data_IF_736034858636
#
_entry.id   IF_736034858636
#
_cell.length_a   1.000
_cell.length_b   1.000
_cell.length_c   1.000
_cell.angle_alpha   90.00
_cell.angle_beta   90.00
_cell.angle_gamma   90.00
#
_symmetry.space_group_name_H-M   'P 1'
#
loop_
_entity.id
_entity.type
_entity.pdbx_description
1 polymer ?
#
# COMPACT_ATOMS: atom_id res chain seq x y z
N UNK A 1 9.73 -14.79 -18.96
CA UNK A 1 11.06 -14.44 -18.10
C UNK A 1 11.41 -12.51 -18.71
N UNK A 2 11.68 -12.37 -19.85
CA UNK A 2 12.09 -10.91 -20.15
C UNK A 2 10.66 -10.17 -19.31
N UNK A 3 9.65 -10.27 -19.55
CA UNK A 3 8.50 -9.09 -19.07
C UNK A 3 8.86 -9.52 -17.36
N UNK A 4 9.01 -9.93 -16.85
CA UNK A 4 9.42 -10.05 -15.44
C UNK A 4 10.34 -9.05 -15.22
N UNK A 5 11.89 -9.43 -15.58
CA UNK A 5 12.58 -8.56 -14.84
C UNK A 5 12.08 -7.00 -15.62
N UNK A 6 11.93 -7.03 -16.95
CA UNK A 6 11.58 -5.74 -17.07
C UNK A 6 10.57 -4.86 -15.75
N UNK A 7 9.75 -5.85 -15.54
CA UNK A 7 8.55 -5.10 -14.28
C UNK A 7 9.38 -5.21 -12.57
N UNK A 8 10.74 -5.87 -12.28
CA UNK A 8 11.39 -5.93 -11.29
C UNK A 8 12.16 -4.61 -11.32
N UNK A 9 12.82 -4.50 -12.82
CA UNK A 9 13.97 -3.57 -12.73
C UNK A 9 13.30 -2.04 -12.93
N UNK A 10 11.89 -1.56 -13.07
CA UNK A 10 10.79 -1.05 -13.31
C UNK A 10 10.39 -0.52 -11.47
N UNK A 11 10.23 -1.71 -10.84
CA UNK A 11 10.07 -1.53 -9.47
C UNK A 11 11.43 -1.10 -8.47
N UNK A 12 12.40 -1.42 -8.94
CA UNK A 12 13.59 -1.08 -8.21
C UNK A 12 14.22 0.62 -8.65
N UNK A 13 13.73 0.65 -9.66
CA UNK A 13 13.71 2.20 -10.35
C UNK A 13 12.96 2.91 -9.62
N UNK A 14 11.88 2.63 -9.55
CA UNK A 14 10.85 3.58 -8.42
C UNK A 14 11.31 3.88 -7.36
N UNK A 15 11.40 2.40 -6.40
CA UNK A 15 11.95 2.53 -5.23
C UNK A 15 13.29 3.70 -4.78
N UNK A 16 13.99 3.51 -5.85
CA UNK A 16 15.52 4.79 -5.96
C UNK A 16 15.10 5.81 -6.43
N UNK A 17 14.13 6.26 -7.18
CA UNK A 17 12.98 7.72 -7.39
C UNK A 17 12.65 7.87 -6.34
N UNK A 18 11.92 7.14 -5.46
CA UNK A 18 11.28 7.29 -4.17
C UNK A 18 12.28 8.12 -2.98
N UNK A 19 13.01 7.61 -2.89
CA UNK A 19 14.43 7.53 -1.98
C UNK A 19 15.32 8.95 -2.30
N UNK A 20 15.32 8.97 -3.45
CA UNK A 20 15.84 10.18 -4.39
C UNK A 20 15.33 11.52 -4.10
N UNK A 21 13.71 11.64 -4.41
CA UNK A 21 13.25 12.59 -3.74
C UNK A 21 12.66 13.03 -2.73
N UNK A 22 12.48 11.87 -1.52
CA UNK A 22 12.37 11.85 -0.56
C UNK A 22 14.17 12.81 0.61
N UNK A 23 15.01 12.22 0.10
CA UNK A 23 16.33 12.84 0.46
C UNK A 23 16.71 14.34 0.10
N UNK A 24 16.16 14.34 -1.40
CA UNK A 24 16.77 15.90 -2.25
C UNK A 24 15.79 16.93 -1.69
N UNK A 25 13.96 16.56 -1.53
CA UNK A 25 13.14 17.65 -1.27
C UNK A 25 13.20 17.64 0.05
N UNK A 26 13.94 17.00 1.27
CA UNK A 26 13.81 16.51 2.07
C UNK A 26 14.64 17.27 2.98
N UNK A 27 16.13 17.72 2.63
CA UNK A 27 17.09 18.39 2.22
C UNK A 27 17.03 19.71 2.38
N UNK A 28 15.90 19.78 1.20
CA UNK A 28 15.80 21.54 0.73
C UNK A 28 14.68 21.87 2.12
N UNK A 29 13.96 21.14 2.20
CA UNK A 29 12.79 22.10 3.23
C UNK A 29 13.57 21.75 4.79
N UNK A 30 14.44 21.21 4.71
CA UNK A 30 15.16 21.42 6.07
C UNK A 30 16.67 22.01 6.14
N UNK A 31 16.96 22.50 4.92
CA UNK A 31 18.00 23.71 5.18
C UNK A 31 17.50 25.01 5.08
N UNK A 32 16.16 25.22 3.97
CA UNK A 32 15.71 25.85 3.82
C UNK A 32 14.31 26.48 4.81
N UNK A 33 14.03 25.94 5.68
CA UNK A 33 13.45 26.74 6.60
C UNK A 33 14.19 26.18 7.95
N UNK A 34 14.55 26.48 8.85
CA UNK A 34 15.47 26.06 9.97
C UNK A 34 14.93 26.44 11.17
N UNK A 35 14.20 27.40 11.17
CA UNK A 35 13.07 27.92 12.43
C UNK A 35 11.59 27.57 12.31
N UNK A 36 11.31 26.14 11.60
CA UNK A 36 9.92 26.06 12.02
C UNK A 36 10.12 24.74 12.83
N UNK A 37 8.65 24.51 13.70
CA UNK A 37 8.71 23.57 14.53
C UNK A 37 8.33 22.12 13.98
N UNK A 38 9.54 21.27 14.56
CA UNK A 38 9.63 20.01 14.38
C UNK A 38 8.15 19.20 13.67
N UNK A 39 7.04 19.76 13.80
CA UNK A 39 6.08 19.03 13.67
C UNK A 39 5.77 19.38 12.63
N UNK A 40 5.85 20.69 12.41
CA UNK A 40 5.40 21.61 10.78
C UNK A 40 6.64 21.45 10.14
N UNK A 41 7.58 21.00 10.37
CA UNK A 41 8.48 20.64 9.08
C UNK A 41 8.74 18.84 8.59
N UNK A 42 8.11 18.29 9.73
CA UNK A 42 7.55 17.21 9.24
C UNK A 42 6.59 17.11 8.00
N UNK A 43 5.33 18.07 8.48
CA UNK A 43 4.46 17.37 7.41
C UNK A 43 4.96 18.24 6.07
N UNK A 44 5.62 19.18 6.24
CA UNK A 44 6.00 19.83 4.62
C UNK A 44 7.40 19.51 3.86
N UNK A 45 8.24 18.63 4.80
CA UNK A 45 8.77 17.18 3.97
C UNK A 45 8.03 16.36 3.20
N UNK A 46 6.96 16.06 3.79
CA UNK A 46 6.73 14.34 3.90
C UNK A 46 5.73 15.29 2.39
N UNK A 47 5.10 16.23 2.49
CA UNK A 47 3.86 16.34 1.78
C UNK A 47 4.38 17.11 0.48
N UNK A 48 5.84 17.81 0.14
CA UNK A 48 6.60 18.14 -1.16
C UNK A 48 7.22 16.81 -1.51
N UNK A 49 8.04 15.94 -0.60
CA UNK A 49 8.57 14.80 -1.35
C UNK A 49 7.28 13.96 -1.92
N UNK A 50 6.11 14.06 -1.08
CA UNK A 50 5.05 13.37 -1.79
C UNK A 50 4.62 13.56 -3.48
N UNK A 51 4.65 15.26 -3.48
CA UNK A 51 4.04 15.42 -4.86
C UNK A 51 5.23 15.27 -5.92
N UNK A 52 6.45 15.39 -5.12
CA UNK A 52 7.80 14.99 -6.33
C UNK A 52 7.68 13.74 -6.32
N UNK A 53 7.74 12.89 -5.82
CA UNK A 53 7.42 11.31 -6.19
C UNK A 53 6.45 11.26 -6.91
N UNK A 54 5.00 11.84 -6.99
CA UNK A 54 4.20 11.43 -8.01
C UNK A 54 3.94 11.95 -9.25
N UNK A 55 4.66 13.38 -9.55
CA UNK A 55 5.13 13.98 -10.62
C UNK A 55 6.21 13.19 -11.03
N UNK A 56 7.47 12.99 -10.37
CA UNK A 56 7.98 11.71 -11.30
C UNK A 56 7.76 10.54 -11.51
N UNK A 57 6.60 10.03 -10.89
CA UNK A 57 6.12 9.00 -11.57
C UNK A 57 5.45 8.72 -12.93
N UNK A 58 4.61 9.99 -12.74
CA UNK A 58 4.22 10.41 -14.17
C UNK A 58 4.39 10.48 -15.25
N UNK A 59 5.71 11.34 -14.70
CA UNK A 59 7.11 11.59 -15.58
C UNK A 59 7.42 9.88 -16.10
N UNK A 60 7.65 9.27 -15.51
CA UNK A 60 8.02 7.63 -15.88
C UNK A 60 7.59 7.20 -17.10
N UNK A 61 6.04 6.94 -16.50
CA UNK A 61 4.83 6.76 -16.96
C UNK A 61 4.50 7.19 -18.65
N UNK A 62 4.98 8.21 -18.70
CA UNK A 62 4.67 9.58 -20.00
C UNK A 62 6.05 9.00 -20.93
N UNK A 63 7.07 8.80 -19.90
CA UNK A 63 8.01 8.16 -21.02
C UNK A 63 8.37 7.32 -21.32
N UNK A 64 8.16 6.18 -20.39
CA UNK A 64 8.12 4.83 -20.93
C UNK A 64 6.93 3.98 -21.26
N UNK A 65 6.07 5.02 -21.37
CA UNK A 65 4.52 4.12 -21.89
C UNK A 65 3.67 4.98 -22.82
N UNK A 66 4.53 6.14 -23.24
CA UNK A 66 3.74 7.24 -24.11
C UNK A 66 2.51 7.50 -23.33
N UNK A 67 1.64 6.77 -22.49
CA UNK A 67 0.30 7.08 -21.84
C UNK A 67 -0.02 6.99 -20.37
N UNK A 68 -0.69 7.61 -19.83
CA UNK A 68 -0.76 7.88 -18.52
C UNK A 68 -2.08 6.78 -18.22
N UNK A 69 -1.76 5.89 -16.87
CA UNK A 69 -3.18 4.76 -16.07
C UNK A 69 -3.70 5.63 -15.99
N UNK A 70 -5.55 4.91 -16.62
CA UNK A 70 -6.89 5.41 -15.75
C UNK A 70 -6.63 4.93 -14.23
N UNK A 71 -6.90 5.64 -13.78
CA UNK A 71 -6.88 5.33 -12.31
C UNK A 71 -8.41 4.90 -11.88
N UNK A 72 -8.29 3.50 -10.98
CA UNK A 72 -9.81 3.07 -10.62
C UNK A 72 -10.54 4.17 -9.51
N UNK A 73 -12.00 4.78 -9.80
CA UNK A 73 -12.43 5.27 -9.20
C UNK A 73 -13.65 5.34 -9.44
N UNK A 74 -14.35 4.25 -9.57
CA UNK A 74 -15.63 3.71 -9.23
C UNK A 74 -16.80 4.43 -8.09
N UNK A 75 -18.03 4.85 -8.75
CA UNK A 75 -18.72 5.24 -7.39
C UNK A 75 -19.13 4.95 -6.71
N UNK A 76 -19.02 3.08 -7.00
CA UNK A 76 -19.58 1.85 -5.70
C UNK A 76 -18.05 1.80 -4.95
N UNK A 77 -17.08 2.24 -5.10
CA UNK A 77 -16.03 2.03 -4.15
C UNK A 77 -16.25 2.49 -2.84
N UNK A 78 -17.26 2.90 -2.36
CA UNK A 78 -17.29 2.45 -0.51
C UNK A 78 -18.44 1.67 -0.47
N UNK A 79 -18.05 0.62 0.09
CA UNK A 79 -18.59 -0.43 0.32
C UNK A 79 -18.03 -0.46 2.38
N UNK A 80 -19.15 -0.21 3.14
CA UNK A 80 -18.90 -0.59 4.91
C UNK A 80 -18.20 -2.02 5.30
N UNK A 81 -18.93 -3.24 4.20
CA UNK A 81 -19.22 -4.44 4.87
C UNK A 81 -17.21 -5.33 4.33
N UNK A 82 -16.98 -4.37 3.03
CA UNK A 82 -15.55 -4.57 2.52
C UNK A 82 -14.45 -3.92 3.73
N UNK A 83 -15.17 -2.45 3.81
CA UNK A 83 -14.21 -1.69 4.97
C UNK A 83 -14.13 -2.66 6.01
N UNK A 84 -15.08 -3.11 6.43
CA UNK A 84 -15.24 -3.79 8.19
C UNK A 84 -14.38 -4.75 8.13
N UNK A 85 -14.46 -5.62 6.85
CA UNK A 85 -13.83 -7.04 6.94
C UNK A 85 -12.21 -6.77 6.83
N UNK A 86 -11.54 -5.65 5.65
CA UNK A 86 -10.66 -4.92 5.39
C UNK A 86 -10.06 -4.60 6.94
N UNK A 87 -10.38 -3.75 7.84
CA UNK A 87 -10.35 -3.12 8.87
C UNK A 87 -9.84 -4.72 9.50
N UNK A 88 -10.82 -5.24 10.11
CA UNK A 88 -10.83 -7.08 10.73
C UNK A 88 -9.41 -6.92 10.45
N UNK A 89 -9.50 -7.62 9.12
CA UNK A 89 -8.08 -8.46 8.42
C UNK A 89 -6.56 -7.47 8.44
N UNK A 90 -6.68 -6.36 8.88
CA UNK A 90 -5.67 -5.97 8.97
C UNK A 90 -5.28 -5.94 10.37
N UNK A 91 -6.29 -5.50 11.14
CA UNK A 91 -6.06 -5.91 12.82
C UNK A 91 -5.71 -7.24 13.22
N UNK A 92 -5.96 -8.81 12.60
CA UNK A 92 -5.77 -9.93 12.38
C UNK A 92 -4.68 -9.83 12.20
N UNK A 93 -3.91 -9.17 11.20
CA UNK A 93 -2.35 -8.94 10.43
C UNK A 93 -1.26 -8.24 11.90
N UNK A 94 -2.08 -7.32 12.70
CA UNK A 94 -0.82 -6.61 13.50
C UNK A 94 -1.15 -7.69 14.68
N UNK A 95 -2.30 -8.10 15.18
CA UNK A 95 -1.82 -8.87 16.32
C UNK A 95 -0.60 -10.54 16.13
N UNK A 96 -1.36 -11.37 14.45
CA UNK A 96 -0.11 -11.88 14.71
C UNK A 96 1.47 -11.67 14.46
N UNK A 97 1.62 -10.46 14.22
CA UNK A 97 2.96 -9.52 14.06
C UNK A 97 3.76 -9.42 15.51
N UNK A 98 2.42 -9.45 16.12
CA UNK A 98 3.32 -8.64 17.77
C UNK A 98 4.37 -9.17 18.06
N UNK A 99 4.34 -10.73 18.25
CA UNK A 99 5.47 -11.31 18.88
C UNK A 99 6.84 -11.13 18.15
N UNK A 100 6.85 -10.81 17.15
CA UNK A 100 7.80 -10.28 15.89
C UNK A 100 8.29 -8.90 15.94
N UNK A 101 7.17 -8.22 16.18
CA UNK A 101 7.81 -6.51 16.74
C UNK A 101 8.49 -6.67 17.73
N UNK A 102 8.21 -7.20 18.91
CA UNK A 102 8.94 -7.07 20.29
C UNK A 102 10.31 -7.49 20.21
N UNK A 103 10.68 -8.54 19.13
CA UNK A 103 12.02 -8.74 18.98
C UNK A 103 12.62 -8.07 17.95
N UNK A 104 11.96 -7.47 16.77
CA UNK A 104 12.49 -6.78 15.83
C UNK A 104 12.48 -5.26 16.02
N UNK A 105 11.59 -4.48 16.85
CA UNK A 105 11.20 -3.06 17.06
C UNK A 105 12.45 -2.55 17.85
N UNK A 106 13.33 -1.64 17.91
CA UNK A 106 13.90 -1.13 18.54
C UNK A 106 12.77 -0.12 19.86
N UNK A 107 12.81 -0.07 20.65
CA UNK A 107 12.43 1.40 21.83
C UNK A 107 12.27 2.77 21.30
N UNK A 108 12.60 3.37 20.02
CA UNK A 108 12.46 4.15 19.66
C UNK A 108 11.61 4.99 18.46
N UNK A 109 10.18 4.87 18.19
CA UNK A 109 9.61 5.28 16.89
C UNK A 109 9.31 6.61 17.39
N UNK A 110 9.88 7.71 17.35
CA UNK A 110 9.11 8.60 18.25
C UNK A 110 9.66 9.83 16.42
N UNK A 111 7.91 10.12 16.78
CA UNK A 111 7.48 11.69 15.61
C UNK A 111 7.67 12.21 16.53
N UNK A 112 7.89 13.40 15.48
CA UNK A 112 7.09 14.67 16.25
C UNK A 112 6.20 14.86 16.84
N UNK A 113 6.09 15.16 17.88
CA UNK A 113 4.58 15.72 18.59
C UNK A 113 3.85 16.74 18.17
N UNK A 114 2.45 16.91 17.74
CA UNK A 114 1.67 17.72 17.17
C UNK A 114 0.61 17.74 15.92
N UNK A 115 0.16 18.51 15.38
CA UNK A 115 -0.92 17.83 15.12
C UNK A 115 -1.03 18.26 13.57
N UNK A 116 0.10 18.73 13.21
CA UNK A 116 0.70 18.60 11.73
C UNK A 116 1.17 16.95 11.63
N UNK A 117 1.94 16.45 12.86
CA UNK A 117 1.99 15.00 12.53
C UNK A 117 1.06 14.00 12.59
N UNK A 118 0.14 13.89 13.30
CA UNK A 118 -0.98 13.36 13.40
C UNK A 118 -2.14 13.64 12.02
N UNK A 119 -2.14 14.92 11.48
CA UNK A 119 -2.39 14.81 9.89
C UNK A 119 -2.04 14.61 8.81
N UNK A 120 -0.38 14.48 9.04
CA UNK A 120 0.57 13.89 8.21
C UNK A 120 0.34 12.25 8.20
N UNK A 121 0.41 11.93 9.16
CA UNK A 121 0.38 10.28 9.59
C UNK A 121 -0.91 9.48 9.17
N UNK A 122 -2.10 10.47 9.87
CA UNK A 122 -3.31 9.31 9.77
C UNK A 122 -3.96 9.88 8.52
N UNK A 123 -3.73 11.21 7.48
CA UNK A 123 -4.47 11.48 7.07
C UNK A 123 -3.67 10.95 5.20
N UNK A 124 -2.42 12.49 5.39
CA UNK A 124 -1.69 12.26 3.99
C UNK A 124 -0.96 11.29 3.68
N UNK A 125 -0.15 11.08 4.54
CA UNK A 125 0.34 9.94 4.37
C UNK A 125 -0.80 8.64 3.12
N UNK A 126 -1.24 8.29 3.94
CA UNK A 126 -2.55 6.79 3.27
C UNK A 126 -2.92 7.77 1.83
N UNK A 127 -3.27 8.59 1.66
CA UNK A 127 -3.79 9.45 0.52
C UNK A 127 -2.54 9.46 -0.64
N UNK A 128 -1.31 10.16 0.01
CA UNK A 128 -0.34 9.80 -0.99
C UNK A 128 0.16 8.75 -1.06
N UNK A 129 0.30 7.57 -0.54
CA UNK A 129 0.83 6.11 -0.64
C UNK A 129 -0.07 5.43 -1.81
N UNK A 130 -1.28 5.15 -1.22
CA UNK A 130 -1.97 4.65 -1.93
C UNK A 130 -2.40 5.45 -3.57
N UNK A 131 -2.45 6.82 -3.55
CA UNK A 131 -2.07 7.45 -4.87
C UNK A 131 -0.89 6.82 -5.85
N UNK A 132 0.09 6.51 -5.57
CA UNK A 132 1.75 6.41 -5.92
C UNK A 132 1.49 4.85 -5.97
N UNK A 133 1.16 4.27 -4.40
CA UNK A 133 1.85 3.22 -5.09
C UNK A 133 0.40 1.76 -5.62
N UNK A 134 -1.05 2.20 -5.25
CA UNK A 134 -2.06 1.68 -6.30
C UNK A 134 -2.49 2.26 -7.80
N UNK A 135 -2.57 3.53 -7.86
CA UNK A 135 -3.03 4.51 -8.79
C UNK A 135 -1.77 4.28 -9.91
N UNK A 136 -0.17 4.41 -9.35
CA UNK A 136 0.97 4.50 -10.49
C UNK A 136 1.37 3.02 -10.54
N UNK A 137 1.57 2.71 -9.07
CA UNK A 137 3.34 1.52 -9.23
C UNK A 137 2.75 0.77 -9.87
N UNK A 138 1.40 -0.40 -9.02
CA UNK A 138 0.52 -0.99 -9.89
C UNK A 138 -0.12 -1.35 -11.03
N UNK A 139 -0.70 0.01 -11.54
CA UNK A 139 -1.24 -0.34 -13.15
C UNK A 139 0.01 0.10 -13.80
N UNK A 140 1.27 0.58 -13.79
CA UNK A 140 2.41 0.84 -14.60
C UNK A 140 2.74 -0.98 -14.47
N UNK A 141 2.72 -1.64 -13.39
CA UNK A 141 3.64 -3.43 -13.23
C UNK A 141 2.56 -4.11 -14.16
N UNK A 142 1.07 -3.76 -14.10
CA UNK A 142 0.14 -4.46 -14.72
C UNK A 142 -0.09 -4.37 -15.87
N UNK A 143 0.57 -3.43 -16.85
CA UNK A 143 0.83 -3.68 -18.09
C UNK A 143 1.81 -4.95 -18.09
N UNK A 144 2.89 -5.16 -17.79
CA UNK A 144 3.90 -6.25 -18.04
C UNK A 144 3.39 -7.71 -17.29
N UNK A 145 2.38 -7.64 -16.16
CA UNK A 145 2.95 -8.86 -15.31
C UNK A 145 1.58 -9.28 -15.04
N UNK A 146 1.16 -10.30 -14.63
CA UNK A 146 -0.28 -10.98 -13.86
C UNK A 146 -0.62 -9.85 -12.71
N UNK A 147 -1.94 -9.86 -12.52
CA UNK A 147 -2.82 -9.08 -11.14
C UNK A 147 -1.70 -8.98 -9.78
N UNK A 148 -1.76 -10.71 -9.52
CA UNK A 148 -1.16 -10.90 -8.37
C UNK A 148 0.75 -10.30 -8.15
N UNK A 149 1.29 -10.44 -9.44
CA UNK A 149 2.42 -10.32 -9.54
C UNK A 149 2.71 -8.70 -9.19
N UNK A 150 1.81 -7.86 -9.97
CA UNK A 150 1.57 -6.49 -9.52
C UNK A 150 1.38 -6.47 -8.67
N UNK A 151 0.49 -6.73 -7.94
CA UNK A 151 0.22 -6.26 -6.06
C UNK A 151 0.95 -6.55 -5.19
N UNK A 152 2.01 -7.58 -5.16
CA UNK A 152 3.29 -8.07 -4.93
C UNK A 152 4.16 -7.49 -4.88
N UNK A 153 4.98 -7.17 -6.37
CA UNK A 153 5.92 -6.06 -6.68
C UNK A 153 5.33 -4.76 -6.26
N UNK A 154 4.15 -4.10 -6.05
CA UNK A 154 3.71 -2.52 -5.76
C UNK A 154 3.93 -3.06 -4.24
N UNK A 155 3.41 -3.92 -3.05
CA UNK A 155 3.27 -4.14 -1.99
C UNK A 155 5.07 -4.17 -1.50
N UNK A 156 5.52 -5.06 -1.94
CA UNK A 156 7.22 -5.23 -1.68
C UNK A 156 8.00 -3.80 -1.72
N UNK A 157 7.64 -2.64 -2.80
CA UNK A 157 7.85 -1.69 -2.95
C UNK A 157 7.60 -0.66 -1.79
N UNK A 158 5.94 -0.56 -1.27
CA UNK A 158 5.87 -0.35 -0.51
C UNK A 158 6.28 -0.50 1.30
N UNK A 159 6.46 -1.63 1.51
CA UNK A 159 7.47 -2.15 2.45
C UNK A 159 8.89 -1.54 2.77
N UNK A 160 9.33 -1.91 1.39
CA UNK A 160 11.09 -1.32 1.34
C UNK A 160 10.79 0.13 1.58
N UNK A 161 10.14 1.15 1.41
CA UNK A 161 10.31 2.51 1.36
C UNK A 161 9.86 2.87 3.21
N UNK A 162 9.53 2.02 3.67
CA UNK A 162 9.55 2.27 5.43
C UNK A 162 10.58 1.77 5.98
N UNK A 163 11.85 1.23 5.79
CA UNK A 163 12.84 1.45 5.96
C UNK A 163 13.18 0.32 7.48
N UNK A 164 12.17 0.28 8.37
CA UNK A 164 12.14 -0.59 9.46
C UNK A 164 11.36 -2.31 9.46
N UNK A 165 12.51 -2.84 9.98
CA UNK A 165 12.33 -4.45 9.33
C UNK A 165 10.89 -4.75 9.69
N UNK A 166 10.10 -4.56 10.94
CA UNK A 166 8.86 -4.77 11.03
C UNK A 166 8.18 -4.14 10.49
N UNK A 167 7.93 -2.61 10.26
CA UNK A 167 6.93 -2.30 9.20
C UNK A 167 7.37 -2.52 8.09
N UNK A 168 8.29 -3.23 7.47
CA UNK A 168 8.60 -3.84 5.88
C UNK A 168 7.53 -4.71 5.97
N UNK A 169 7.76 -5.03 7.04
CA UNK A 169 6.94 -6.83 6.53
C UNK A 169 5.21 -6.56 7.28
N UNK A 170 4.68 -5.83 7.88
CA UNK A 170 3.51 -5.46 7.91
C UNK A 170 2.76 -4.57 6.56
N UNK A 171 3.73 -3.44 6.30
CA UNK A 171 3.61 -2.64 5.35
C UNK A 171 3.17 -3.88 4.25
N UNK A 172 4.30 -4.77 3.59
CA UNK A 172 4.24 -5.79 2.57
C UNK A 172 2.73 -6.75 2.57
N UNK A 173 2.20 -7.28 4.05
CA UNK A 173 0.91 -7.74 4.12
C UNK A 173 -0.28 -7.18 3.83
N UNK A 174 -0.02 -6.12 4.63
CA UNK A 174 -1.07 -4.86 4.30
C UNK A 174 -1.54 -4.19 3.16
N UNK A 175 -0.19 -4.02 2.18
CA UNK A 175 -0.30 -4.38 0.65
C UNK A 175 -0.59 -4.59 -0.22
N UNK A 176 -0.49 -5.95 0.32
CA UNK A 176 -1.32 -7.13 -1.10
C UNK A 176 -2.53 -7.01 -0.13
N UNK A 177 -3.29 -6.74 1.06
CA UNK A 177 -4.77 -6.06 1.08
C UNK A 177 -5.18 -5.25 0.50
N UNK A 178 -4.93 -3.89 0.43
CA UNK A 178 -5.04 -2.87 0.06
C UNK A 178 -4.78 -2.70 -1.68
N UNK A 179 -4.16 -3.88 -2.17
CA UNK A 179 -3.86 -4.01 -3.66
C UNK A 179 -4.97 -4.93 -3.65
N UNK A 180 -5.80 -5.80 -3.15
CA UNK A 180 -6.94 -6.41 -3.52
C UNK A 180 -8.04 -5.82 -3.56
N UNK A 181 -7.93 -4.98 -2.38
CA UNK A 181 -9.49 -4.15 -2.41
C UNK A 181 -9.22 -2.88 -3.27
N UNK A 182 -8.24 -2.60 -3.73
CA UNK A 182 -7.95 -1.31 -5.10
C UNK A 182 -8.96 -2.24 -6.42
N UNK A 183 -8.52 -3.17 -6.39
CA UNK A 183 -8.67 -4.28 -8.02
C UNK A 183 -10.40 -4.43 -7.71
N UNK A 184 -10.68 -5.39 -6.45
CA UNK A 184 -12.13 -5.64 -6.42
C UNK A 184 -13.03 -4.61 -6.38
N UNK A 185 -12.84 -4.01 -5.44
CA UNK A 185 -13.60 -2.69 -5.81
C UNK A 185 -13.88 -1.25 -7.11
N UNK A 186 -12.50 -1.76 -7.95
CA UNK A 186 -12.06 -1.30 -8.72
C UNK A 186 -12.20 0.61 -8.49
N UNK A 187 -11.71 0.40 -7.16
CA UNK A 187 -11.58 2.04 -6.41
C UNK A 187 -10.49 2.25 -5.59
N UNK A 188 -10.10 3.59 -5.81
CA UNK A 188 -9.31 4.04 -4.44
C UNK A 188 -9.61 4.14 -3.03
N UNK A 189 -10.67 4.97 -3.38
CA UNK A 189 -11.29 5.01 -2.30
C UNK A 189 -11.70 4.10 -1.12
N UNK A 190 -11.80 2.66 -1.53
CA UNK A 190 -11.59 1.56 0.13
C UNK A 190 -10.17 1.64 0.51
N UNK A 191 -9.23 1.56 -0.46
CA UNK A 191 -7.79 0.77 0.17
C UNK A 191 -7.52 2.61 1.28
N UNK A 192 -7.41 3.27 0.90
CA UNK A 192 -7.45 4.87 1.12
C UNK A 192 -7.96 5.34 2.43
N UNK A 193 -9.26 4.74 2.81
CA UNK A 193 -10.19 4.31 3.70
C UNK A 193 -9.53 3.45 4.73
N UNK A 194 -8.99 2.03 4.23
CA UNK A 194 -8.51 0.84 4.65
C UNK A 194 -7.56 1.96 5.32
N UNK A 195 -6.07 2.27 4.94
CA UNK A 195 -5.22 2.82 4.97
C UNK A 195 -5.17 3.76 6.22
N UNK A 196 -5.74 4.56 6.19
CA UNK A 196 -6.37 5.71 6.77
C UNK A 196 -6.43 5.39 8.54
N UNK A 197 -7.45 3.92 8.45
CA UNK A 197 -8.41 3.18 9.85
C UNK A 197 -7.00 2.49 10.31
N UNK A 198 -6.14 1.97 9.58
CA UNK A 198 -4.51 1.56 9.89
C UNK A 198 -3.71 2.58 11.03
N UNK A 199 -3.51 3.61 10.06
CA UNK A 199 -2.41 4.43 10.63
C UNK A 199 -3.01 5.00 11.73
N UNK A 200 -4.10 5.52 11.73
CA UNK A 200 -5.27 5.84 12.82
C UNK A 200 -4.93 5.22 14.06
N UNK A 201 -5.20 3.36 13.59
CA UNK A 201 -4.96 2.62 14.86
C UNK A 201 -3.33 2.60 15.58
N UNK A 202 -2.27 2.22 14.75
CA UNK A 202 -1.21 2.48 14.83
C UNK A 202 -0.38 4.14 15.40
N UNK A 203 -0.91 5.19 14.95
CA UNK A 203 -0.87 6.14 15.96
C UNK A 203 -1.30 6.24 17.47
N UNK A 204 -2.46 5.64 17.15
CA UNK A 204 -2.93 6.02 18.58
C UNK A 204 -2.58 4.68 19.65
N UNK A 205 -2.08 3.85 18.76
CA UNK A 205 -1.42 2.27 19.72
C UNK A 205 0.11 3.61 20.58
N UNK A 206 0.82 4.43 19.31
CA UNK A 206 2.18 4.97 19.49
C UNK A 206 1.44 5.79 20.89
N UNK A 207 0.80 6.74 20.83
CA UNK A 207 0.12 7.49 21.47
C UNK A 207 -0.01 7.05 23.53
N UNK A 208 -0.67 6.01 23.19
CA UNK A 208 -1.22 5.25 24.49
C UNK A 208 0.03 4.72 25.44
N UNK A 209 1.32 3.79 24.20
CA UNK A 209 2.48 3.81 24.79
C UNK A 209 3.42 4.30 25.78
N UNK A 210 2.88 5.98 25.33
CA UNK A 210 3.42 6.97 26.21
C UNK A 210 2.98 6.84 27.88
N UNK A 211 1.74 6.56 27.98
CA UNK A 211 0.73 6.15 29.14
C UNK A 211 1.04 4.70 29.92
N UNK A 212 2.02 3.77 28.99
CA UNK A 212 2.12 2.40 29.58
C UNK A 212 1.34 1.62 28.76
N UNK A 213 0.52 1.74 27.77
CA UNK A 213 -0.17 0.62 27.33
C UNK A 213 -0.04 0.16 25.76
N UNK A 214 0.64 -1.18 26.27
CA UNK A 214 0.47 -2.11 24.68
C UNK A 214 -0.80 -2.79 23.99
N UNK A 215 -0.86 -3.05 22.82
CA UNK A 215 -1.51 -3.73 22.24
C UNK A 215 -1.66 -5.17 22.92
N UNK A 216 -0.85 -5.74 23.31
CA UNK A 216 -0.72 -6.91 23.96
C UNK A 216 -1.68 -6.72 25.64
N UNK A 217 -1.70 -5.17 26.15
CA UNK A 217 -1.91 -5.24 27.46
C UNK A 217 -3.61 -5.07 27.01
N UNK A 218 -4.16 -4.54 25.89
CA UNK A 218 -5.15 -4.33 25.60
C UNK A 218 -5.79 -5.37 25.02
N UNK A 219 -5.46 -6.35 24.79
CA UNK A 219 -5.86 -7.70 24.37
C UNK A 219 -6.52 -9.03 25.65
N UNK A 220 -5.38 -8.32 26.63
CA UNK A 220 -5.76 -9.07 27.84
C UNK A 220 -4.59 -9.74 28.70
N UNK A 221 -4.39 -10.15 29.61
CA UNK A 221 -3.79 -10.17 30.47
C UNK A 221 -3.27 -11.74 30.81
N UNK A 222 -4.41 -12.80 30.39
CA UNK A 222 -4.10 -13.91 30.72
C UNK A 222 -3.30 -14.85 29.65
N UNK A 223 -2.59 -15.72 29.98
CA UNK A 223 -2.35 -16.80 28.30
C UNK A 223 -3.68 -17.36 27.33
N UNK A 224 -4.09 -17.87 28.24
CA UNK A 224 -5.55 -18.47 27.76
C UNK A 224 -6.11 -17.21 26.40
N UNK A 225 -6.37 -16.05 26.71
CA UNK A 225 -6.94 -15.10 25.88
C UNK A 225 -5.94 -14.81 24.83
N UNK A 226 -4.74 -14.66 25.13
CA UNK A 226 -3.64 -14.44 24.28
C UNK A 226 -3.82 -15.53 23.27
N UNK A 227 -3.16 -16.86 23.58
CA UNK A 227 -3.77 -18.20 22.87
C UNK A 227 -4.78 -17.97 21.98
N UNK A 228 -5.88 -18.10 22.79
CA UNK A 228 -7.37 -17.87 21.51
C UNK A 228 -7.76 -16.60 20.63
N UNK A 229 -6.93 -15.56 21.10
CA UNK A 229 -6.93 -14.46 20.18
C UNK A 229 -5.86 -14.55 18.98
N UNK A 230 -4.65 -15.11 19.18
CA UNK A 230 -3.73 -15.53 18.15
C UNK A 230 -4.74 -16.36 17.29
N UNK A 231 -5.15 -17.48 17.64
CA UNK A 231 -5.40 -18.68 16.66
C UNK A 231 -7.34 -18.32 16.01
N UNK A 232 -7.92 -17.49 16.74
CA UNK A 232 -9.03 -16.48 15.79
C UNK A 232 -8.23 -16.08 14.22
N UNK A 233 -7.21 -14.86 14.81
CA UNK A 233 -6.92 -13.90 14.08
C UNK A 233 -6.21 -15.14 12.61
N UNK A 234 -5.18 -16.22 13.33
CA UNK A 234 -4.56 -16.76 12.34
C UNK A 234 -5.35 -17.19 11.39
N UNK A 235 -6.27 -18.08 11.85
CA UNK A 235 -7.73 -18.34 11.19
C UNK A 235 -8.68 -17.49 10.09
N UNK A 236 -8.77 -16.22 10.57
CA UNK A 236 -8.96 -15.00 9.89
C UNK A 236 -7.78 -14.66 8.79
N UNK A 237 -6.55 -14.89 9.12
CA UNK A 237 -5.38 -14.47 8.11
C UNK A 237 -5.38 -15.18 6.86
N UNK A 238 -5.41 -16.63 7.48
CA UNK A 238 -5.36 -17.81 6.43
C UNK A 238 -6.34 -17.82 5.56
N UNK A 239 -7.92 -18.14 5.90
CA UNK A 239 -8.97 -17.93 5.34
C UNK A 239 -9.14 -16.83 4.11
N UNK A 240 -8.93 -15.49 4.68
CA UNK A 240 -8.33 -13.93 3.79
C UNK A 240 -7.44 -14.80 2.58
N UNK A 241 -6.38 -14.66 3.32
CA UNK A 241 -5.38 -14.97 1.93
C UNK A 241 -5.73 -16.07 0.92
N UNK A 242 -6.27 -17.09 1.14
CA UNK A 242 -6.73 -18.12 0.19
C UNK A 242 -8.05 -17.43 -0.31
N UNK A 243 -8.72 -16.98 -0.10
CA UNK A 243 -10.05 -15.87 -0.93
C UNK A 243 -9.08 -14.70 -1.74
N UNK A 244 -8.01 -14.22 -1.05
CA UNK A 244 -7.31 -13.14 -1.77
C UNK A 244 -6.57 -13.88 -3.16
N UNK A 245 -6.01 -14.99 -2.82
CA UNK A 245 -5.19 -15.54 -3.64
C UNK A 245 -6.43 -15.80 -4.94
N UNK A 246 -7.50 -16.67 -4.53
CA UNK A 246 -8.35 -17.36 -5.51
C UNK A 246 -8.59 -15.82 -6.40
N UNK A 247 -9.17 -15.09 -6.10
CA UNK A 247 -9.21 -13.41 -6.64
C UNK A 247 -8.37 -13.35 -7.31
N UNK A 248 -7.11 -12.88 -7.54
CA UNK A 248 -5.96 -13.01 -7.83
C UNK A 248 -5.74 -13.84 -9.61
N UNK A 249 -6.44 -14.80 -9.30
CA UNK A 249 -5.94 -15.83 -9.77
C UNK A 249 -7.18 -16.10 -10.92
N UNK A 250 -8.61 -15.70 -10.47
CA UNK A 250 -9.60 -15.38 -11.21
C UNK A 250 -9.39 -14.26 -11.98
N UNK A 251 -9.06 -13.36 -11.38
CA UNK A 251 -8.74 -11.68 -11.79
C UNK A 251 -7.72 -12.26 -13.43
N UNK A 252 -6.46 -12.88 -13.34
CA UNK A 252 -5.69 -13.30 -14.32
C UNK A 252 -6.60 -13.78 -15.34
N UNK A 253 -7.43 -14.81 -15.11
CA UNK A 253 -8.37 -15.57 -15.96
C UNK A 253 -9.37 -14.78 -17.13
N UNK A 254 -9.86 -14.08 -16.25
CA UNK A 254 -10.60 -12.93 -16.85
C UNK A 254 -9.63 -11.87 -17.82
N UNK A 255 -8.69 -11.48 -17.31
CA UNK A 255 -7.93 -10.76 -18.01
C UNK A 255 -7.62 -11.20 -19.14
N UNK A 256 -7.11 -12.93 -19.43
CA UNK A 256 -6.78 -13.31 -20.52
C UNK A 256 -8.12 -13.50 -21.56
N UNK A 257 -9.33 -13.84 -21.04
CA UNK A 257 -10.39 -14.13 -21.66
C UNK A 257 -10.87 -12.84 -22.74
N UNK A 258 -10.63 -11.64 -21.72
CA UNK A 258 -10.65 -10.48 -22.43
C UNK A 258 -9.42 -10.02 -23.75
N UNK A 259 -8.66 -10.53 -23.96
CA UNK A 259 -7.31 -10.55 -24.70
C UNK A 259 -7.48 -11.34 -26.03
N UNK A 260 -7.94 -12.37 -25.62
CA UNK A 260 -8.34 -13.55 -26.63
C UNK A 260 -9.91 -12.55 -27.62
N UNK A 261 -10.63 -12.31 -26.85
CA UNK A 261 -12.18 -11.95 -27.17
C UNK A 261 -11.19 -10.76 -28.55
N UNK A 262 -10.74 -9.99 -28.07
CA UNK A 262 -10.08 -8.70 -28.62
C UNK A 262 -9.31 -9.23 -29.84
N UNK A 263 -8.66 -10.11 -29.47
CA UNK A 263 -7.64 -10.88 -30.83
C UNK A 263 -8.54 -11.22 -31.91
N UNK A 264 -10.08 -12.28 -31.66
CA UNK A 264 -10.92 -12.59 -32.38
C UNK A 264 -11.41 -11.44 -33.33
N UNK A 265 -11.87 -10.62 -32.59
CA UNK A 265 -12.73 -9.42 -32.88
C UNK A 265 -11.74 -8.34 -34.50
N UNK A 266 -10.26 -8.26 -33.52
CA UNK A 266 -9.43 -7.65 -35.18
C UNK A 266 -9.54 -8.63 -35.67
N UNK A 267 -8.90 -10.37 -35.77
CA UNK A 267 -8.85 -11.61 -36.91
C UNK A 267 -9.97 -11.01 -37.64
N UNK A 268 -11.57 -10.92 -37.28
CA UNK A 268 -12.96 -11.18 -38.12
C UNK A 268 -12.81 -9.37 -39.09
N UNK A 269 -12.64 -8.54 -38.58
CA UNK A 269 -12.37 -7.26 -39.14
C UNK A 269 -11.47 -7.27 -39.83
N UNK A 270 -10.10 -8.10 -39.99
CA UNK A 270 -9.20 -8.24 -41.01
C UNK A 270 -9.89 -8.91 -42.63
N UNK A 271 -10.44 -9.82 -42.22
CA UNK A 271 -10.78 -11.13 -43.19
C UNK A 271 -12.28 -10.28 -43.65
N UNK A 272 -12.65 -9.48 -43.38
CA UNK A 272 -13.98 -8.31 -43.29
C UNK A 272 -13.38 -7.05 -44.26
N UNK A 273 -11.69 -6.65 -44.71
CA UNK A 273 -11.32 -6.10 -45.64
C UNK A 273 -10.53 -6.32 -46.76
N UNK A 274 -10.50 -7.77 -46.89
CA UNK A 274 -9.97 -8.48 -47.52
C UNK A 274 -11.23 -8.73 -49.00
N UNK A 275 -11.93 -8.56 -48.59
CA UNK A 275 -13.20 -9.06 -49.78
C UNK A 275 -13.62 -7.41 -50.45
#
# INVERSE_FOLDING_TARGET
MKRFFKSVGLTTMFVFVFALCMLVVGGLVTIGMPTLSADVSFMLLYFTSMIAVYGATILIEKVAFKRIATVYNSRGGFDPVAILFGVVLIFAISVILLPLEEILSPDTRTFPDGFCTLLTVVLLAPIFEEMIFRARLYNILSRNTSPLMSASLSAIAFGVVHLEPIVIIEALLVGVVLSYFYLSKRSIITPIILHIFNNAFAYALVVLSYDGASLRELIGSSTDIHLGVYLLCSVIVVASAVFIIRFFVMEKRRMRGIECQDMETIADHLDDEDI
#
